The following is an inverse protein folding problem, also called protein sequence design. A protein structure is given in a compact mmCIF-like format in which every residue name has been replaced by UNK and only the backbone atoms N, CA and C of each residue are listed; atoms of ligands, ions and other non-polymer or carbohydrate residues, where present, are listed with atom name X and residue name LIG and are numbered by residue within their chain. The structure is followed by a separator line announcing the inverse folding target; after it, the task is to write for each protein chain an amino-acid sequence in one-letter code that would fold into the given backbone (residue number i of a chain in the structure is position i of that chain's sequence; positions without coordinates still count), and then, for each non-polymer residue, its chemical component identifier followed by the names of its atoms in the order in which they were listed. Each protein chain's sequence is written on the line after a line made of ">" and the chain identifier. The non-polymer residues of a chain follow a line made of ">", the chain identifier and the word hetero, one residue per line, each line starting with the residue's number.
data_IF_451001413354
#
_entry.id   IF_451001413354
#
_cell.length_a   1.000
_cell.length_b   1.000
_cell.length_c   1.000
_cell.angle_alpha   90.00
_cell.angle_beta   90.00
_cell.angle_gamma   90.00
#
_symmetry.space_group_name_H-M   'P 1'
#
loop_
_entity.id
_entity.type
_entity.pdbx_description
1 polymer ?
#
# COMPACT_ATOMS: atom_id res chain seq x y z
N UNK A 1 5.85 -5.62 18.48
CA UNK A 1 6.54 -4.81 16.77
C UNK A 1 6.07 -5.85 16.19
N UNK A 2 5.45 -5.73 15.34
CA UNK A 2 5.33 -6.95 14.36
C UNK A 2 5.52 -6.16 12.53
N UNK A 3 6.67 -6.37 12.30
CA UNK A 3 7.13 -5.78 11.13
C UNK A 3 5.82 -6.61 9.78
N UNK A 4 5.30 -6.12 9.17
CA UNK A 4 4.48 -5.99 8.17
C UNK A 4 4.91 -5.60 6.52
N UNK A 5 5.40 -6.95 6.09
CA UNK A 5 5.96 -6.69 4.49
C UNK A 5 4.63 -6.89 3.42
N UNK A 6 4.64 -5.76 2.97
CA UNK A 6 3.39 -6.51 1.72
C UNK A 6 3.86 -5.88 0.53
N UNK A 7 4.19 -7.28 -0.38
CA UNK A 7 4.89 -7.50 -1.30
C UNK A 7 3.86 -7.91 -2.65
N UNK A 8 3.70 -7.21 -3.83
CA UNK A 8 2.42 -7.89 -5.02
C UNK A 8 3.52 -7.77 -6.82
N UNK A 9 3.36 -8.84 -7.08
CA UNK A 9 3.59 -8.80 -8.30
C UNK A 9 2.88 -7.97 -9.12
N UNK A 10 2.71 -6.45 -9.93
CA UNK A 10 2.13 -5.83 -10.40
C UNK A 10 2.63 -5.43 -11.89
N UNK A 11 2.42 -5.25 -12.64
CA UNK A 11 3.31 -4.83 -14.48
C UNK A 11 2.21 -3.51 -14.19
N UNK A 12 2.94 -1.81 -13.54
CA UNK A 12 2.75 -0.81 -13.77
C UNK A 12 3.17 -0.05 -14.99
N UNK A 13 2.53 0.56 -15.38
CA UNK A 13 2.89 1.43 -16.52
C UNK A 13 3.98 2.62 -16.16
N UNK A 14 4.70 3.48 -17.24
CA UNK A 14 5.25 4.70 -16.34
C UNK A 14 4.31 5.79 -15.70
N UNK A 15 4.61 5.80 -14.77
CA UNK A 15 3.69 7.11 -13.92
C UNK A 15 2.48 6.26 -13.18
N UNK A 16 2.28 4.93 -13.46
CA UNK A 16 1.55 4.66 -12.36
C UNK A 16 2.42 4.21 -11.10
N UNK A 17 1.31 4.19 -9.40
CA UNK A 17 1.87 4.43 -8.35
C UNK A 17 0.72 2.94 -7.34
N UNK A 18 1.07 2.41 -7.39
CA UNK A 18 0.64 1.39 -6.32
C UNK A 18 0.79 1.73 -4.58
N UNK A 19 -0.77 2.23 -3.83
CA UNK A 19 -0.86 2.52 -2.61
C UNK A 19 -1.18 1.35 -1.52
N UNK A 20 -1.22 1.13 -0.90
CA UNK A 20 -1.69 0.15 0.58
C UNK A 20 -2.33 1.15 1.56
N UNK A 21 -3.68 0.82 1.37
CA UNK A 21 -4.51 1.54 2.86
C UNK A 21 -5.05 0.28 3.82
N UNK A 22 -4.87 0.52 4.92
CA UNK A 22 -5.60 -0.54 5.83
C UNK A 22 -6.23 -0.09 7.02
N UNK A 23 -6.90 -0.72 7.93
CA UNK A 23 -6.89 -0.30 9.18
C UNK A 23 -6.58 0.15 10.27
N UNK A 24 -5.16 -0.12 9.71
CA UNK A 24 -4.44 0.24 11.06
C UNK A 24 -3.78 2.04 10.82
N UNK A 25 -3.87 2.46 12.24
CA UNK A 25 -3.19 3.67 11.73
C UNK A 25 -1.81 3.96 10.88
N UNK A 26 -0.79 2.84 10.65
CA UNK A 26 0.42 3.16 10.29
C UNK A 26 0.39 3.22 8.63
N UNK A 27 -1.13 2.29 8.22
CA UNK A 27 -1.74 2.61 6.96
C UNK A 27 -2.78 3.37 6.61
N UNK A 28 -3.10 4.22 7.26
CA UNK A 28 -3.91 5.42 7.33
C UNK A 28 -4.96 4.90 7.77
N UNK A 29 -5.71 3.90 8.30
CA UNK A 29 -6.68 4.22 9.34
C UNK A 29 -8.04 3.66 8.13
N UNK A 30 -7.66 2.96 6.92
CA UNK A 30 -8.62 2.77 5.85
C UNK A 30 -8.54 4.52 4.98
N UNK A 31 -8.16 5.37 5.60
CA UNK A 31 -7.74 6.80 4.33
C UNK A 31 -7.01 6.61 3.46
N UNK A 32 -7.61 7.35 2.31
CA UNK A 32 -6.57 7.39 1.21
C UNK A 32 -5.29 8.70 1.40
N UNK A 33 -5.62 9.53 2.09
CA UNK A 33 -4.65 10.49 2.28
C UNK A 33 -3.28 9.81 3.27
N UNK A 34 -3.75 8.68 3.59
CA UNK A 34 -2.45 8.33 4.75
C UNK A 34 -2.46 6.65 4.06
N UNK A 35 -2.87 6.96 2.85
CA UNK A 35 -2.33 5.20 2.38
C UNK A 35 -0.45 5.42 1.94
N UNK A 36 -0.49 3.89 1.90
CA UNK A 36 1.50 4.08 1.92
C UNK A 36 1.60 3.59 0.42
N UNK A 37 2.68 4.33 -0.04
CA UNK A 37 3.08 3.98 -1.13
C UNK A 37 3.96 2.58 -1.39
N UNK A 38 3.98 2.27 -2.05
CA UNK A 38 4.44 1.06 -2.43
C UNK A 38 5.99 1.27 -3.48
N UNK A 39 6.89 0.98 -3.10
CA UNK A 39 8.45 1.20 -4.24
C UNK A 39 8.09 -0.18 -4.90
N UNK A 40 8.25 0.27 -6.71
CA UNK A 40 8.34 -0.61 -7.55
C UNK A 40 9.98 -1.31 -7.18
N UNK A 41 10.46 -2.17 -6.94
CA UNK A 41 11.66 -3.14 -7.72
C UNK A 41 11.31 -3.75 -8.58
N UNK A 42 11.47 -3.49 -10.13
CA UNK A 42 11.54 -3.80 -11.57
C UNK A 42 9.94 -4.34 -11.51
N UNK A 43 9.58 -5.73 -11.62
CA UNK A 43 8.09 -5.86 -11.98
C UNK A 43 7.41 -6.53 -10.48
N UNK A 44 7.87 -5.85 -8.97
CA UNK A 44 7.66 -6.15 -7.74
C UNK A 44 7.42 -4.90 -7.03
N UNK A 45 6.02 -4.67 -6.24
CA UNK A 45 6.05 -4.18 -5.92
C UNK A 45 5.95 -4.41 -3.99
N UNK A 46 6.90 -3.24 -3.40
CA UNK A 46 7.37 -3.87 -2.00
C UNK A 46 6.80 -2.89 -0.96
N UNK A 47 6.45 -2.89 0.18
CA UNK A 47 6.16 -2.02 1.56
C UNK A 47 6.55 -2.65 2.73
N UNK A 48 7.04 -1.83 3.37
CA UNK A 48 7.18 -2.52 5.00
C UNK A 48 6.53 -1.29 5.45
N UNK A 49 5.96 -1.86 6.80
CA UNK A 49 5.13 -1.06 7.93
C UNK A 49 5.55 -1.81 8.87
N UNK A 50 5.34 -0.88 9.90
CA UNK A 50 5.11 -1.70 11.48
C UNK A 50 3.93 -1.43 12.04
N UNK A 51 3.75 -2.33 12.80
CA UNK A 51 2.41 -2.39 13.48
C UNK A 51 2.30 -3.13 14.68
N UNK A 52 2.01 -1.94 15.43
CA UNK A 52 1.56 -2.39 17.21
C UNK A 52 0.22 -3.21 17.31
N UNK A 53 -0.57 -3.15 16.06
CA UNK A 53 -2.18 -3.99 16.27
C UNK A 53 -1.39 -5.39 15.96
N UNK A 54 -1.84 -6.24 17.29
CA UNK A 54 -2.19 -7.86 16.96
C UNK A 54 -3.90 -7.78 16.47
N UNK A 55 -3.90 -8.36 15.68
CA UNK A 55 -5.43 -8.53 15.42
C UNK A 55 -5.86 -8.76 13.81
N UNK A 56 -6.83 -9.09 13.61
CA UNK A 56 -7.52 -8.70 12.20
C UNK A 56 -6.78 -7.91 11.32
N UNK A 57 -6.20 -7.69 10.57
CA UNK A 57 -5.98 -6.19 9.65
C UNK A 57 -6.40 -6.01 8.41
N UNK A 58 -7.14 -5.46 8.00
CA UNK A 58 -8.01 -4.99 6.84
C UNK A 58 -7.08 -3.88 6.01
N UNK A 59 -6.84 -4.51 4.73
CA UNK A 59 -6.16 -3.96 3.58
C UNK A 59 -6.34 -4.13 2.38
N UNK A 60 -6.35 -2.98 1.65
CA UNK A 60 -6.26 -3.27 -0.20
C UNK A 60 -5.11 -2.37 -0.29
N UNK A 61 -4.82 -2.42 -1.73
CA UNK A 61 -4.62 -1.84 -2.62
C UNK A 61 -5.17 -1.38 -3.61
N UNK A 62 -4.42 0.05 -4.15
CA UNK A 62 -5.55 0.52 -5.34
C UNK A 62 -4.03 1.20 -5.68
N UNK A 63 -4.30 1.79 -7.10
CA UNK A 63 -3.71 2.28 -8.73
C UNK A 63 -3.88 4.12 -8.29
N UNK A 64 -2.41 4.64 -8.39
CA UNK A 64 -2.72 6.21 -8.79
C UNK A 64 -2.33 6.16 -9.78
N UNK A 65 -2.31 7.28 -10.50
CA UNK A 65 -1.78 7.58 -11.81
C UNK A 65 -2.07 9.42 -12.20
N UNK A 66 -0.85 10.01 -11.38
CA UNK A 66 -0.90 11.52 -11.61
C UNK A 66 -1.82 12.10 -10.55
N UNK A 67 -1.91 11.53 -9.32
CA UNK A 67 -3.01 11.64 -8.50
C UNK A 67 -4.55 11.43 -8.21
N UNK A 68 -4.47 11.15 -9.24
CA UNK A 68 -5.81 10.25 -9.25
C UNK A 68 -5.79 8.90 -9.32
N UNK A 69 -6.60 8.13 -8.69
CA UNK A 69 -6.99 6.57 -8.20
C UNK A 69 -7.76 6.22 -9.32
N UNK A 70 -6.65 5.07 -9.81
CA UNK A 70 -7.40 4.56 -11.05
C UNK A 70 -7.84 3.37 -10.66
N UNK A 71 -7.87 2.41 -9.26
CA UNK A 71 -8.45 1.50 -9.35
C UNK A 71 -8.27 1.31 -8.12
N UNK A 72 -9.22 0.03 -7.42
CA UNK A 72 -9.18 -0.16 -5.99
C UNK A 72 -9.73 -1.99 -6.24
#
# INVERSE_FOLDING_TARGET
>A
MSLIKFQISYHTNFGQEIYVCGSIPELGNLDETGALKLTCEGEVWSAETESKTTGQIEYYYFLKEQGKTIRK
#
